data_IF_030530317176
#
_entry.id   IF_030530317176
#
_cell.length_a   1.000
_cell.length_b   1.000
_cell.length_c   1.000
_cell.angle_alpha   90.00
_cell.angle_beta   90.00
_cell.angle_gamma   90.00
#
_symmetry.space_group_name_H-M   'P 1'
#
loop_
_entity.id
_entity.type
_entity.pdbx_description
1 polymer ?
#
# COMPACT_ATOMS: atom_id res chain seq x y z
N UNK A 1 -41.60 -10.44 -35.32
CA UNK A 1 -41.08 -9.18 -34.62
C UNK A 1 -40.64 -9.12 -33.03
N UNK A 2 -40.96 -10.37 -32.20
CA UNK A 2 -41.01 -10.09 -30.81
C UNK A 2 -39.52 -10.62 -30.84
N UNK A 3 -39.39 -11.63 -31.56
CA UNK A 3 -37.91 -12.47 -31.34
C UNK A 3 -36.66 -11.15 -31.73
N UNK A 4 -36.76 -10.28 -32.37
CA UNK A 4 -36.05 -8.78 -32.89
C UNK A 4 -35.80 -8.17 -31.36
N UNK A 5 -36.97 -7.63 -30.70
CA UNK A 5 -36.55 -7.13 -29.69
C UNK A 5 -35.76 -7.91 -28.44
N UNK A 6 -36.46 -9.13 -27.83
CA UNK A 6 -35.40 -9.73 -27.22
C UNK A 6 -34.03 -10.26 -27.43
N UNK A 7 -33.46 -9.97 -28.57
CA UNK A 7 -31.36 -10.32 -28.88
C UNK A 7 -31.39 -8.68 -28.91
N UNK A 8 -32.13 -7.70 -28.91
CA UNK A 8 -31.46 -6.42 -28.58
C UNK A 8 -31.43 -5.98 -27.32
N UNK A 9 -32.13 -6.90 -26.42
CA UNK A 9 -32.50 -6.36 -24.87
C UNK A 9 -31.21 -7.10 -24.30
N UNK A 10 -31.22 -8.26 -24.69
CA UNK A 10 -30.10 -9.23 -24.33
C UNK A 10 -28.24 -8.93 -24.27
N UNK A 11 -28.11 -8.46 -25.72
CA UNK A 11 -27.01 -8.08 -26.15
C UNK A 11 -26.86 -6.19 -25.47
N UNK A 12 -27.90 -5.66 -25.30
CA UNK A 12 -27.67 -4.14 -24.13
C UNK A 12 -27.53 -4.56 -23.12
N UNK A 13 -27.76 -5.57 -22.52
CA UNK A 13 -28.17 -5.94 -20.90
C UNK A 13 -26.53 -6.66 -20.98
N UNK A 14 -26.18 -7.60 -21.53
CA UNK A 14 -24.34 -8.11 -21.54
C UNK A 14 -23.97 -6.98 -21.57
N UNK A 15 -23.73 -5.95 -22.00
CA UNK A 15 -22.99 -4.89 -22.70
C UNK A 15 -22.71 -4.12 -21.71
N UNK A 16 -23.76 -3.73 -20.65
CA UNK A 16 -24.18 -2.90 -19.41
C UNK A 16 -23.25 -3.52 -18.50
N UNK A 17 -23.45 -5.23 -18.73
CA UNK A 17 -22.76 -5.81 -17.68
C UNK A 17 -21.53 -6.05 -18.12
N UNK A 18 -20.94 -6.10 -18.40
CA UNK A 18 -19.41 -6.22 -19.34
C UNK A 18 -18.82 -4.61 -18.89
N UNK A 19 -19.85 -3.20 -18.85
CA UNK A 19 -18.75 -1.83 -19.06
C UNK A 19 -19.22 -1.52 -17.70
N UNK A 20 -20.21 -2.56 -16.91
CA UNK A 20 -20.85 -1.93 -15.26
C UNK A 20 -19.07 -2.62 -14.63
N UNK A 21 -18.55 -3.66 -14.96
CA UNK A 21 -17.61 -4.24 -14.62
C UNK A 21 -16.46 -3.84 -14.92
N UNK A 22 -16.13 -2.09 -15.55
CA UNK A 22 -14.62 -1.64 -15.79
C UNK A 22 -14.67 -0.84 -14.92
N UNK A 23 -15.84 -0.08 -13.64
CA UNK A 23 -14.93 1.17 -13.19
C UNK A 23 -14.35 0.51 -11.65
N UNK A 24 -14.27 -0.58 -11.61
CA UNK A 24 -13.47 -1.62 -10.22
C UNK A 24 -12.26 -1.69 -11.15
N UNK A 25 -11.68 -1.35 -12.03
CA UNK A 25 -9.89 -1.10 -12.38
C UNK A 25 -9.20 -0.63 -12.41
N UNK A 26 -9.67 -0.10 -10.73
CA UNK A 26 -8.72 0.97 -10.21
C UNK A 26 -8.39 0.06 -8.87
N UNK A 27 -8.86 -0.72 -8.50
CA UNK A 27 -9.11 -1.45 -7.29
C UNK A 27 -8.74 -3.03 -6.78
N UNK A 28 -7.94 -3.27 -7.60
CA UNK A 28 -7.11 -4.47 -7.45
C UNK A 28 -5.52 -4.53 -7.04
N UNK A 29 -5.38 -5.23 -5.55
CA UNK A 29 -3.74 -5.00 -5.66
C UNK A 29 -2.86 -6.31 -6.24
N UNK A 30 -3.76 -6.78 -7.17
CA UNK A 30 -2.81 -7.60 -8.80
C UNK A 30 -2.75 -6.82 -9.77
N UNK A 31 -3.19 -5.69 -9.77
CA UNK A 31 -2.71 -4.46 -10.55
C UNK A 31 -1.55 -3.72 -10.44
N UNK A 32 -1.96 -3.48 -9.40
CA UNK A 32 -0.03 -2.82 -8.05
C UNK A 32 0.48 -3.84 -8.30
N UNK A 33 0.71 -5.28 -7.89
CA UNK A 33 1.17 -6.09 -8.19
C UNK A 33 2.26 -6.15 -9.84
N UNK A 34 1.84 -6.18 -10.60
CA UNK A 34 2.17 -5.69 -12.48
C UNK A 34 3.01 -4.80 -12.21
N UNK A 35 3.09 -3.79 -11.76
CA UNK A 35 4.18 -2.37 -11.39
C UNK A 35 5.01 -2.64 -10.86
N UNK A 36 6.66 -2.55 -11.27
CA UNK A 36 7.54 -2.62 -10.51
C UNK A 36 7.92 -2.41 -9.00
N UNK A 37 8.14 -3.60 -8.32
CA UNK A 37 8.72 -3.17 -6.94
C UNK A 37 9.10 -2.25 -6.38
N UNK A 38 9.24 -1.76 -4.94
CA UNK A 38 10.44 -0.90 -4.71
C UNK A 38 11.93 -1.98 -4.57
N UNK A 39 13.01 -1.34 -5.32
CA UNK A 39 13.64 -1.80 -5.27
C UNK A 39 14.85 -2.43 -4.19
N UNK A 40 14.17 -2.78 -2.82
CA UNK A 40 14.20 -2.86 -1.54
C UNK A 40 13.89 -3.80 -0.74
N UNK A 41 14.26 -4.22 0.42
CA UNK A 41 13.93 -5.03 1.35
C UNK A 41 12.86 -4.27 2.55
N UNK A 42 12.15 -4.27 2.72
CA UNK A 42 10.56 -3.27 3.48
C UNK A 42 10.45 -4.08 4.59
N UNK A 43 10.49 -3.76 5.82
CA UNK A 43 10.26 -3.76 6.68
C UNK A 43 9.37 -2.96 7.44
N UNK A 44 8.01 -3.71 7.52
CA UNK A 44 6.99 -2.42 8.12
C UNK A 44 6.40 -2.90 10.02
N UNK A 45 6.47 -1.74 10.42
CA UNK A 45 5.97 -1.59 11.84
C UNK A 45 5.16 -0.30 11.89
N UNK A 46 4.65 -0.61 13.32
CA UNK A 46 3.72 0.45 14.21
C UNK A 46 2.52 0.12 13.77
N UNK A 47 1.42 0.70 13.91
CA UNK A 47 -0.05 0.23 13.52
C UNK A 47 -1.11 0.99 12.83
N UNK A 48 -2.36 0.90 12.72
CA UNK A 48 -2.99 2.03 12.33
C UNK A 48 -4.17 2.30 13.21
N UNK A 49 -3.74 2.90 14.59
CA UNK A 49 -4.44 2.97 15.68
C UNK A 49 -4.98 4.39 15.69
N UNK A 50 -5.91 4.54 16.36
CA UNK A 50 -6.22 5.86 16.46
C UNK A 50 -5.60 6.34 17.72
N UNK A 51 -5.20 8.08 17.13
CA UNK A 51 -4.65 8.89 18.21
C UNK A 51 -5.44 9.00 19.36
N UNK A 52 -4.59 8.91 20.54
CA UNK A 52 -5.41 9.30 22.03
C UNK A 52 -6.18 10.44 21.99
N UNK A 53 -5.89 11.72 21.32
CA UNK A 53 -6.64 12.90 21.72
C UNK A 53 -8.12 12.17 20.87
N UNK A 54 -8.21 11.53 19.64
CA UNK A 54 -9.70 11.26 19.40
C UNK A 54 -10.28 10.14 20.34
N UNK A 55 -9.83 9.85 21.41
CA UNK A 55 -10.50 8.50 22.14
C UNK A 55 -10.85 9.15 23.40
N UNK A 56 -10.65 10.58 23.09
CA UNK A 56 -10.89 11.02 24.49
C UNK A 56 -12.63 12.34 24.65
N UNK A 57 -12.41 12.52 23.10
CA UNK A 57 -14.32 13.87 23.11
C UNK A 57 -15.21 13.25 23.48
N UNK A 58 -15.69 12.40 24.40
CA UNK A 58 -17.28 12.35 25.02
C UNK A 58 -17.42 12.99 25.97
N UNK A 59 -16.16 13.59 26.90
CA UNK A 59 -16.55 13.92 28.36
C UNK A 59 -16.43 15.45 28.99
N UNK A 60 -16.13 16.30 28.18
CA UNK A 60 -15.69 17.35 28.63
C UNK A 60 -15.32 18.78 27.73
N UNK A 61 -15.96 19.12 26.70
CA UNK A 61 -16.48 20.06 25.80
C UNK A 61 -17.33 20.50 25.57
N UNK A 62 -18.04 21.41 26.04
CA UNK A 62 -19.23 22.31 25.85
C UNK A 62 -19.54 22.36 24.22
N UNK A 63 -20.22 21.31 23.67
CA UNK A 63 -20.47 21.60 22.25
C UNK A 63 -22.01 21.17 22.95
N UNK A 64 -22.83 21.85 22.47
CA UNK A 64 -24.02 21.88 22.55
C UNK A 64 -24.72 20.35 22.16
N UNK A 65 -25.74 19.92 23.55
CA UNK A 65 -25.45 18.27 23.41
C UNK A 65 -26.18 17.65 22.24
N UNK A 66 -27.09 18.70 21.32
CA UNK A 66 -27.82 18.11 20.34
C UNK A 66 -26.77 17.87 19.02
N UNK A 67 -25.77 18.63 19.13
CA UNK A 67 -24.38 18.79 17.42
C UNK A 67 -23.54 17.75 17.91
N UNK A 68 -23.43 17.18 19.30
CA UNK A 68 -22.48 16.33 19.64
C UNK A 68 -23.42 14.90 19.75
N UNK A 69 -24.98 15.07 19.62
CA UNK A 69 -25.36 13.73 19.25
C UNK A 69 -25.57 13.38 18.00
N UNK A 70 -25.77 14.59 17.49
CA UNK A 70 -26.22 14.70 15.85
C UNK A 70 -24.61 14.24 15.25
N UNK A 71 -23.28 14.26 15.81
CA UNK A 71 -21.81 14.59 15.40
C UNK A 71 -22.15 12.85 16.24
N UNK A 72 -22.28 12.41 16.56
CA UNK A 72 -22.16 11.21 17.72
C UNK A 72 -22.79 10.27 17.07
N UNK A 73 -23.63 10.48 16.76
CA UNK A 73 -24.96 9.43 15.76
C UNK A 73 -24.33 9.37 14.72
N UNK A 74 -23.46 10.28 14.16
CA UNK A 74 -22.35 9.93 12.63
C UNK A 74 -21.03 9.75 13.16
N UNK A 75 -20.26 9.75 14.39
CA UNK A 75 -19.43 9.22 14.75
C UNK A 75 -19.10 8.26 15.63
N UNK A 76 -19.43 7.11 15.46
CA UNK A 76 -18.75 6.12 16.02
C UNK A 76 -18.99 6.10 17.58
N UNK A 77 -19.38 5.22 18.10
CA UNK A 77 -18.75 4.23 19.35
C UNK A 77 -18.26 2.59 19.22
N UNK A 78 -17.09 2.25 18.79
CA UNK A 78 -16.60 0.68 18.06
C UNK A 78 -15.46 1.08 19.33
N UNK A 79 -14.88 0.42 20.36
CA UNK A 79 -14.18 -0.47 20.89
C UNK A 79 -12.67 -0.54 20.50
N UNK A 80 -12.22 -0.54 18.74
CA UNK A 80 -11.33 -1.09 18.32
C UNK A 80 -10.41 -0.32 17.89
N UNK A 81 -9.44 -0.89 19.09
CA UNK A 81 -8.03 0.24 19.27
C UNK A 81 -7.32 0.16 17.74
N UNK A 82 -7.61 -0.62 16.65
CA UNK A 82 -6.69 -0.68 16.00
C UNK A 82 -7.45 -1.04 14.47
N UNK A 83 -8.20 -0.12 13.95
CA UNK A 83 -9.15 -0.02 12.90
C UNK A 83 -8.88 -0.76 11.79
N UNK A 84 -7.11 -0.87 11.15
CA UNK A 84 -6.75 -1.47 10.22
C UNK A 84 -6.08 -2.92 10.55
N UNK A 85 -6.33 -3.86 10.34
CA UNK A 85 -5.34 -4.73 11.50
C UNK A 85 -4.15 -4.51 11.07
N UNK A 86 -2.92 -4.86 11.29
CA UNK A 86 -1.45 -4.71 10.66
C UNK A 86 -1.41 -5.66 9.97
N UNK A 87 -1.62 -7.12 10.23
CA UNK A 87 -1.31 -8.05 9.24
C UNK A 87 -2.21 -7.83 8.09
N UNK A 88 -3.56 -7.29 7.81
CA UNK A 88 -3.85 -7.40 7.06
C UNK A 88 -3.28 -6.02 6.14
N UNK A 89 -2.73 -5.13 6.38
CA UNK A 89 -1.63 -4.07 6.03
C UNK A 89 -0.37 -4.87 5.20
N UNK A 90 0.02 -5.53 6.07
CA UNK A 90 1.55 -6.49 5.61
C UNK A 90 1.25 -7.36 4.60
N UNK A 91 -0.26 -8.01 4.61
CA UNK A 91 -0.55 -8.93 3.70
C UNK A 91 -1.06 -8.46 2.21
N UNK A 92 -1.36 -6.92 2.40
CA UNK A 92 -1.67 -6.57 0.85
C UNK A 92 -0.65 -5.72 0.38
N UNK A 93 0.50 -5.78 1.10
CA UNK A 93 2.19 -4.77 0.58
C UNK A 93 2.62 -5.87 0.28
N UNK A 94 2.28 -7.53 0.77
CA UNK A 94 3.46 -8.40 0.14
C UNK A 94 2.19 -8.32 -1.30
N UNK A 95 1.38 -9.24 -0.96
CA UNK A 95 0.25 -9.56 -2.43
C UNK A 95 0.24 -8.53 -3.63
N UNK A 96 0.42 -6.71 -3.03
CA UNK A 96 0.65 -5.65 -3.88
C UNK A 96 2.28 -5.66 -4.47
N UNK A 97 2.93 -6.39 -4.15
CA UNK A 97 4.52 -6.47 -4.21
C UNK A 97 4.62 -4.99 -4.12
N UNK A 98 5.02 -4.35 -2.80
CA UNK A 98 5.54 -3.26 -2.95
C UNK A 98 6.67 -3.22 -2.56
N UNK A 99 7.72 -4.12 -2.46
CA UNK A 99 9.15 -4.17 -2.61
C UNK A 99 9.71 -4.99 -3.11
N UNK A 100 10.77 -5.22 -3.26
CA UNK A 100 11.01 -6.84 -3.21
C UNK A 100 11.03 -7.56 -2.63
N UNK A 101 11.11 -7.77 -1.09
CA UNK A 101 10.91 -8.08 -0.32
C UNK A 101 9.93 -7.59 0.98
N UNK A 102 9.19 -7.85 1.23
CA UNK A 102 8.16 -7.23 2.61
C UNK A 102 8.85 -8.37 4.06
N UNK A 103 9.68 -7.50 4.67
CA UNK A 103 9.65 -8.17 5.99
C UNK A 103 9.25 -8.31 7.37
N UNK A 104 8.21 -9.20 7.49
CA UNK A 104 7.67 -9.30 8.94
C UNK A 104 8.75 -9.70 10.13
N UNK A 105 8.61 -8.37 10.93
CA UNK A 105 9.59 -8.55 11.93
C UNK A 105 8.51 -9.68 13.04
N UNK A 106 9.64 -9.63 14.04
CA UNK A 106 8.95 -10.87 15.07
C UNK A 106 7.66 -10.08 15.87
N UNK A 107 6.70 -10.11 16.00
CA UNK A 107 5.11 -9.87 16.02
C UNK A 107 5.99 -8.82 17.37
N UNK A 108 6.05 -7.61 17.18
CA UNK A 108 5.70 -6.88 18.21
C UNK A 108 4.01 -6.94 19.52
N UNK A 109 4.06 -6.43 20.27
CA UNK A 109 2.97 -6.71 21.19
C UNK A 109 2.38 -5.54 21.04
N UNK A 110 0.75 -5.41 20.59
CA UNK A 110 0.06 -4.30 20.43
C UNK A 110 0.21 -3.02 20.80
N UNK A 111 0.61 -3.12 22.29
CA UNK A 111 1.40 -1.67 23.32
C UNK A 111 2.74 -1.20 22.10
N UNK A 112 3.85 -2.06 21.74
CA UNK A 112 5.27 -1.46 21.41
C UNK A 112 4.49 -1.26 19.50
N UNK A 113 3.61 -1.73 19.21
CA UNK A 113 3.30 -1.02 18.14
C UNK A 113 2.69 0.36 18.10
N UNK A 114 1.92 0.28 19.32
CA UNK A 114 1.21 1.55 19.46
C UNK A 114 2.01 3.36 19.70
N UNK A 115 3.77 2.15 20.68
CA UNK A 115 4.32 3.24 21.03
C UNK A 115 4.45 3.62 19.82
N UNK A 116 5.11 2.54 18.73
CA UNK A 116 6.18 2.98 17.64
C UNK A 116 4.97 3.93 17.04
N UNK A 117 3.60 4.05 16.97
CA UNK A 117 2.98 4.51 15.95
C UNK A 117 2.97 6.21 16.31
N UNK A 118 3.34 5.98 18.02
CA UNK A 118 2.78 7.20 18.29
C UNK A 118 4.04 8.10 18.28
N UNK A 119 5.16 7.34 18.18
CA UNK A 119 6.48 8.37 17.36
C UNK A 119 7.18 8.06 18.63
N UNK A 120 7.70 7.36 20.05
CA UNK A 120 7.85 6.50 21.03
C UNK A 120 9.53 6.19 20.24
N UNK A 121 10.70 7.74 20.71
CA UNK A 121 11.96 7.22 19.70
C UNK A 121 12.37 6.21 20.04
N UNK A 122 12.34 5.69 21.35
CA UNK A 122 13.38 4.41 22.15
C UNK A 122 12.28 3.20 21.34
N UNK A 123 10.94 3.20 21.42
CA UNK A 123 10.38 1.76 20.65
C UNK A 123 10.82 2.14 18.66
N UNK A 124 11.03 3.15 18.31
CA UNK A 124 11.70 3.28 17.11
C UNK A 124 13.10 2.88 16.71
N UNK A 125 13.73 3.23 17.59
CA UNK A 125 15.08 2.44 17.65
C UNK A 125 15.75 1.00 18.03
N UNK A 126 14.35 0.48 18.69
CA UNK A 126 14.46 -0.93 19.17
C UNK A 126 14.12 -1.67 17.73
N UNK A 127 12.49 -1.03 16.93
CA UNK A 127 12.51 -1.37 15.60
C UNK A 127 13.58 -1.54 14.64
N UNK A 128 14.12 -0.53 14.11
CA UNK A 128 14.79 -0.24 13.46
C UNK A 128 16.66 -1.07 13.57
N UNK A 129 16.36 -1.78 14.82
CA UNK A 129 17.37 -2.65 14.99
C UNK A 129 16.90 -3.94 14.45
N UNK A 130 15.80 -4.08 14.73
CA UNK A 130 15.35 -5.46 14.83
C UNK A 130 14.85 -5.81 12.77
N UNK A 131 14.77 -4.15 12.30
CA UNK A 131 14.74 -4.18 10.79
C UNK A 131 15.98 -4.77 10.13
N UNK A 132 17.35 -3.81 10.70
CA UNK A 132 18.53 -4.15 10.39
C UNK A 132 19.15 -5.79 10.68
N UNK A 133 18.37 -6.23 11.77
CA UNK A 133 18.96 -7.78 11.66
C UNK A 133 17.86 -8.62 11.12
N UNK A 134 16.96 -8.26 10.58
CA UNK A 134 16.08 -9.00 9.54
C UNK A 134 16.45 -8.61 7.95
N UNK A 135 17.41 -7.90 7.91
CA UNK A 135 17.96 -7.33 6.93
C UNK A 135 17.36 -6.12 5.93
N UNK A 136 16.43 -5.67 6.11
CA UNK A 136 15.62 -4.48 5.41
C UNK A 136 16.53 -3.00 5.55
N UNK A 137 16.28 -2.65 3.81
CA UNK A 137 16.76 -1.66 3.70
C UNK A 137 16.01 0.01 4.49
N UNK A 138 14.55 -0.31 4.27
CA UNK A 138 13.73 0.88 4.48
C UNK A 138 12.99 0.02 5.55
N UNK A 139 12.31 0.84 6.61
CA UNK A 139 11.43 0.58 7.39
C UNK A 139 10.20 1.62 6.72
N UNK A 140 8.95 1.17 6.85
CA UNK A 140 7.58 1.67 6.85
C UNK A 140 6.83 1.74 8.30
N UNK A 141 6.95 2.54 8.67
CA UNK A 141 6.15 3.19 9.84
C UNK A 141 4.89 3.64 9.91
N UNK A 142 4.05 2.75 10.26
CA UNK A 142 2.79 3.18 10.28
C UNK A 142 1.97 3.60 11.84
N UNK A 143 2.19 5.52 11.39
CA UNK A 143 2.27 6.46 12.41
C UNK A 143 1.03 6.36 12.92
N UNK A 144 -0.25 5.91 12.51
CA UNK A 144 -1.84 5.50 13.12
C UNK A 144 -2.45 6.01 12.05
N UNK A 145 -3.77 5.74 11.98
CA UNK A 145 -5.28 6.27 11.60
C UNK A 145 -6.03 7.84 12.48
N UNK A 146 -5.81 8.52 11.63
CA UNK A 146 -6.88 9.99 12.07
C UNK A 146 -7.93 9.28 11.71
N UNK A 147 -9.13 8.88 12.79
CA UNK A 147 -10.32 8.53 12.50
C UNK A 147 -11.08 9.79 11.43
N UNK A 148 -12.14 9.86 10.52
CA UNK A 148 -13.07 11.17 10.13
C UNK A 148 -14.33 10.78 10.08
N UNK A 149 -15.07 11.73 10.57
CA UNK A 149 -16.85 11.44 9.97
C UNK A 149 -16.74 10.64 9.08
N UNK A 150 -18.31 9.61 9.17
CA UNK A 150 -18.03 9.44 7.41
C UNK A 150 -19.13 10.31 7.16
N UNK A 151 -18.88 11.09 5.86
CA UNK A 151 -20.12 12.19 5.74
C UNK A 151 -21.22 11.44 4.37
N UNK A 152 -22.49 11.25 4.44
CA UNK A 152 -23.19 10.95 3.38
C UNK A 152 -23.14 11.98 2.55
N UNK A 153 -22.69 11.86 0.99
CA UNK A 153 -22.47 12.94 0.49
C UNK A 153 -24.15 13.00 -0.03
N UNK A 154 -24.73 12.16 -0.37
CA UNK A 154 -26.27 12.19 -0.78
C UNK A 154 -26.69 10.65 -0.93
N UNK A 155 -28.01 10.52 -0.71
CA UNK A 155 -28.82 9.22 -1.52
C UNK A 155 -28.83 9.76 -2.97
N UNK A 156 -28.88 8.87 -3.73
CA UNK A 156 -29.12 8.52 -5.16
C UNK A 156 -30.98 9.00 -5.49
N UNK A 157 -31.56 9.07 -4.55
CA UNK A 157 -32.98 9.67 -4.08
C UNK A 157 -33.01 10.84 -4.19
N UNK A 158 -32.58 12.02 -4.08
CA UNK A 158 -32.76 13.48 -4.05
C UNK A 158 -32.88 14.01 -5.84
N UNK A 159 -33.05 13.08 -6.67
CA UNK A 159 -33.78 12.75 -8.08
C UNK A 159 -34.71 12.33 -8.47
N UNK A 160 -35.34 12.78 -8.15
CA UNK A 160 -36.79 12.51 -9.03
C UNK A 160 -37.30 11.72 -10.28
N UNK A 161 -36.09 12.16 -11.03
CA UNK A 161 -35.75 11.29 -12.54
C UNK A 161 -35.02 10.17 -12.50
N UNK A 162 -33.90 10.03 -11.10
CA UNK A 162 -33.59 8.76 -10.78
C UNK A 162 -34.14 7.25 -10.61
N UNK A 163 -34.95 7.83 -9.82
CA UNK A 163 -36.13 6.53 -9.36
C UNK A 163 -37.33 6.19 -10.58
N UNK A 164 -37.49 7.53 -11.31
CA UNK A 164 -38.36 6.98 -12.53
C UNK A 164 -37.46 6.32 -13.37
N UNK A 165 -36.04 6.65 -13.75
CA UNK A 165 -35.06 5.76 -14.68
C UNK A 165 -34.56 4.36 -13.93
N UNK A 166 -34.89 4.28 -12.66
CA UNK A 166 -34.38 3.00 -12.51
C UNK A 166 -36.19 2.07 -12.42
N UNK A 167 -37.30 2.57 -12.32
CA UNK A 167 -38.57 1.69 -12.64
C UNK A 167 -39.10 1.82 -13.61
N UNK A 168 -38.58 2.66 -14.78
CA UNK A 168 -38.61 2.99 -16.17
C UNK A 168 -37.35 1.52 -16.75
N UNK A 169 -36.14 1.68 -16.85
CA UNK A 169 -35.22 1.07 -17.53
C UNK A 169 -34.53 0.00 -16.76
N UNK A 170 -35.45 -0.82 -15.88
CA UNK A 170 -34.78 -1.75 -14.62
C UNK A 170 -33.11 -1.45 -14.73
N UNK A 171 -32.46 -0.22 -14.86
CA UNK A 171 -31.19 0.19 -14.26
C UNK A 171 -30.59 0.06 -12.80
N UNK A 172 -31.75 -0.71 -12.27
CA UNK A 172 -31.34 -0.38 -10.40
C UNK A 172 -30.29 -1.40 -10.40
N UNK A 173 -29.38 -2.30 -11.12
CA UNK A 173 -28.67 -3.28 -10.96
C UNK A 173 -27.11 -2.31 -11.37
N UNK A 174 -26.82 -1.37 -11.57
CA UNK A 174 -26.00 -0.60 -12.15
C UNK A 174 -25.97 1.22 -11.47
N UNK A 175 -26.87 1.44 -10.22
CA UNK A 175 -26.92 2.75 -10.08
C UNK A 175 -26.49 2.58 -8.38
N UNK A 176 -24.84 3.10 -8.06
CA UNK A 176 -24.79 2.97 -6.37
C UNK A 176 -25.82 3.83 -5.94
N UNK A 177 -26.24 2.95 -4.49
CA UNK A 177 -27.88 3.56 -3.98
C UNK A 177 -27.49 4.57 -2.83
N UNK A 178 -25.69 4.74 -2.59
CA UNK A 178 -25.44 5.83 -1.83
C UNK A 178 -24.20 6.11 -1.94
N UNK A 179 -23.86 7.67 -1.48
CA UNK A 179 -22.53 7.83 -1.81
C UNK A 179 -22.21 8.07 -0.90
N UNK A 180 -20.56 7.51 0.07
CA UNK A 180 -19.68 8.15 1.23
C UNK A 180 -18.85 8.97 0.74
N UNK A 181 -18.18 9.83 1.72
CA UNK A 181 -17.06 9.99 1.92
C UNK A 181 -16.36 9.67 2.82
N UNK A 182 -15.55 8.62 3.48
CA UNK A 182 -14.66 8.49 4.70
C UNK A 182 -13.41 10.24 4.41
N UNK A 183 -13.29 10.07 5.43
CA UNK A 183 -12.47 11.56 5.94
C UNK A 183 -11.41 10.36 7.11
N UNK A 184 -11.43 9.62 6.57
CA UNK A 184 -9.98 8.27 7.61
C UNK A 184 -8.86 8.84 6.79
N UNK A 185 -7.48 8.67 7.55
CA UNK A 185 -6.49 9.41 7.21
C UNK A 185 -5.03 8.53 7.66
N UNK A 186 -4.58 7.83 6.30
CA UNK A 186 -3.68 6.66 7.32
C UNK A 186 -2.35 7.81 7.37
N UNK A 187 -1.27 7.55 8.04
CA UNK A 187 -0.13 8.35 8.61
C UNK A 187 0.65 7.24 8.36
N UNK A 188 1.98 7.32 7.41
CA UNK A 188 2.62 6.61 7.14
C UNK A 188 3.99 7.16 7.10
N UNK A 189 5.35 6.69 7.66
CA UNK A 189 6.95 7.18 7.06
C UNK A 189 7.38 6.10 6.96
N UNK A 190 8.70 6.76 6.32
CA UNK A 190 9.43 6.01 5.34
C UNK A 190 10.96 6.20 6.15
N UNK A 191 11.60 4.83 6.73
CA UNK A 191 13.02 5.53 7.40
C UNK A 191 13.77 4.63 6.61
N UNK A 192 14.81 5.02 6.49
CA UNK A 192 16.04 4.57 6.31
C UNK A 192 16.71 3.48 7.03
N UNK A 193 16.60 2.50 7.50
CA UNK A 193 17.01 1.59 8.24
C UNK A 193 18.99 1.59 8.98
N UNK A 194 19.75 1.70 7.92
CA UNK A 194 20.99 2.14 8.32
C UNK A 194 21.60 3.39 8.98
N UNK A 195 20.42 4.46 8.37
CA UNK A 195 20.67 5.83 8.68
C UNK A 195 19.77 6.95 9.78
N UNK A 196 18.93 5.56 9.73
CA UNK A 196 17.62 6.00 10.91
C UNK A 196 16.55 7.96 10.55
N UNK A 197 17.32 7.57 9.00
CA UNK A 197 16.82 9.08 8.51
C UNK A 197 15.22 8.85 8.21
N UNK A 198 14.49 9.58 8.27
CA UNK A 198 13.06 9.77 7.25
C UNK A 198 13.54 10.08 5.78
N UNK A 199 13.19 9.26 4.94
CA UNK A 199 13.32 9.67 3.40
C UNK A 199 11.88 9.92 3.04
N UNK A 200 10.77 9.66 3.27
CA UNK A 200 9.56 10.34 3.26
C UNK A 200 8.49 10.44 4.52
N UNK A 201 9.17 11.90 5.12
CA UNK A 201 8.09 12.57 6.49
C UNK A 201 6.65 12.71 5.61
N UNK A 202 5.79 11.52 6.16
CA UNK A 202 4.12 11.66 6.14
C UNK A 202 3.73 11.35 4.56
N UNK A 203 3.90 10.19 4.20
CA UNK A 203 2.77 9.48 3.12
C UNK A 203 1.70 9.40 3.80
N UNK A 204 0.91 10.59 3.72
CA UNK A 204 -0.97 10.43 3.91
C UNK A 204 -1.88 10.14 2.68
N UNK A 205 -2.34 9.51 2.82
CA UNK A 205 -3.72 8.47 2.32
C UNK A 205 -4.46 8.67 3.12
N UNK A 206 -5.78 8.63 1.72
CA UNK A 206 -7.14 8.98 2.40
C UNK A 206 -8.22 7.58 1.43
N UNK A 207 -8.83 7.62 1.65
CA UNK A 207 -9.66 6.18 1.07
C UNK A 207 -10.18 7.21 -0.06
N UNK A 208 -10.82 8.52 0.02
CA UNK A 208 -11.34 9.01 -1.08
C UNK A 208 -13.01 8.93 -0.85
N UNK A 209 -13.65 9.43 -2.09
CA UNK A 209 -15.37 9.01 -2.07
C UNK A 209 -15.56 7.25 -2.45
N UNK A 210 -16.69 7.19 -1.46
CA UNK A 210 -16.56 6.14 -1.40
C UNK A 210 -18.21 5.21 -1.92
N UNK A 211 -18.48 4.67 -3.06
CA UNK A 211 -20.05 4.13 -3.58
C UNK A 211 -19.97 3.16 -2.91
N UNK A 212 -21.08 3.28 -2.68
CA UNK A 212 -21.48 1.68 -2.00
C UNK A 212 -23.08 1.26 -2.40
N UNK A 213 -23.17 0.23 -3.00
CA UNK A 213 -24.67 -0.03 -2.88
C UNK A 213 -25.18 -1.09 -1.55
N UNK A 214 -26.05 -0.74 -0.84
CA UNK A 214 -26.38 -1.16 0.35
C UNK A 214 -27.38 -2.79 0.40
N UNK A 215 -27.48 -3.31 -1.01
CA UNK A 215 -27.96 -4.43 -1.21
C UNK A 215 -26.94 -5.34 -1.78
N UNK A 216 -26.10 -6.05 -1.03
CA UNK A 216 -25.42 -7.26 -1.32
C UNK A 216 -25.85 -7.86 -3.06
N UNK A 217 -24.99 -7.75 -3.96
CA UNK A 217 -25.58 -8.30 -5.40
C UNK A 217 -25.03 -9.04 -6.14
N UNK A 218 -23.89 -9.69 -4.44
CA UNK A 218 -23.31 -11.49 -4.64
C UNK A 218 -23.85 -12.25 -5.05
N UNK A 219 -25.38 -12.67 -4.98
CA UNK A 219 -26.03 -13.88 -5.27
C UNK A 219 -27.56 -13.65 -6.14
N UNK A 220 -28.09 -14.38 -7.03
CA UNK A 220 -29.04 -14.28 -7.45
C UNK A 220 -30.10 -13.19 -6.75
N UNK A 221 -30.35 -14.03 -5.12
CA UNK A 221 -31.28 -13.15 -4.86
C UNK A 221 -31.49 -11.57 -4.49
N UNK A 222 -29.99 -11.04 -4.07
CA UNK A 222 -29.36 -10.03 -3.98
C UNK A 222 -29.58 -9.24 -5.43
N UNK A 223 -28.97 -9.79 -6.69
CA UNK A 223 -29.64 -8.79 -7.96
C UNK A 223 -31.01 -8.59 -8.00
N UNK A 224 -31.79 -10.07 -7.93
CA UNK A 224 -33.51 -9.85 -8.18
C UNK A 224 -33.82 -8.19 -6.70
N UNK A 225 -33.61 -8.20 -5.34
CA UNK A 225 -33.86 -7.41 -4.85
C UNK A 225 -33.09 -6.44 -5.00
N UNK A 226 -32.11 -6.13 -5.75
CA UNK A 226 -31.51 -4.99 -6.47
C UNK A 226 -32.79 -4.01 -7.41
N UNK A 227 -33.48 -5.16 -8.13
CA UNK A 227 -34.03 -4.76 -9.34
C UNK A 227 -35.32 -4.26 -8.44
N UNK A 228 -35.90 -4.99 -7.28
CA UNK A 228 -38.14 -5.32 -7.14
C UNK A 228 -37.39 -4.14 -5.58
N UNK A 229 -36.66 -3.92 -4.67
CA UNK A 229 -36.65 -3.34 -3.56
C UNK A 229 -35.88 -1.67 -4.08
N UNK A 230 -36.61 -0.65 -4.44
CA UNK A 230 -36.32 0.73 -4.50
C UNK A 230 -35.26 0.92 -3.22
N UNK A 231 -34.60 1.83 -3.39
CA UNK A 231 -32.75 1.98 -2.25
C UNK A 231 -33.26 2.72 -1.13
N UNK A 232 -35.10 3.79 -1.54
CA UNK A 232 -35.58 4.04 -0.08
C UNK A 232 -35.95 3.15 0.71
N UNK A 233 -36.42 1.84 0.48
CA UNK A 233 -37.09 0.97 1.13
C UNK A 233 -36.04 -0.11 1.97
N UNK A 234 -34.82 -0.39 1.28
CA UNK A 234 -33.90 -0.66 2.12
C UNK A 234 -33.14 0.11 3.37
N UNK A 235 -33.77 -0.82 4.53
CA UNK A 235 -33.50 -0.20 5.55
C UNK A 235 -32.46 0.50 6.27
N UNK A 236 -31.88 1.67 6.81
CA UNK A 236 -30.95 2.43 6.96
C UNK A 236 -30.07 1.75 8.34
N UNK A 237 -29.88 0.72 8.32
CA UNK A 237 -29.04 -0.20 9.06
C UNK A 237 -27.91 0.43 8.92
N UNK A 238 -27.42 2.37 10.18
CA UNK A 238 -26.31 2.73 9.88
C UNK A 238 -25.50 2.31 10.37
N UNK A 239 -25.22 1.01 11.23
CA UNK A 239 -24.39 0.11 11.86
C UNK A 239 -23.39 -0.63 10.55
N UNK A 240 -24.70 -1.13 9.89
CA UNK A 240 -24.00 -1.87 8.84
C UNK A 240 -23.36 -1.38 7.76
N UNK A 241 -23.93 0.02 7.14
CA UNK A 241 -23.64 0.87 6.30
C UNK A 241 -21.86 1.55 6.58
N UNK A 242 -22.07 1.55 8.11
CA UNK A 242 -20.64 2.39 8.33
C UNK A 242 -19.77 1.40 8.83
N UNK A 243 -19.88 -0.60 8.58
CA UNK A 243 -18.83 -1.23 8.79
C UNK A 243 -18.45 -1.70 7.05
N UNK A 244 -19.22 -1.08 6.37
CA UNK A 244 -19.24 -1.77 5.07
C UNK A 244 -18.21 -1.07 4.32
N UNK A 245 -18.36 0.68 4.85
CA UNK A 245 -17.67 1.93 4.68
C UNK A 245 -16.12 2.09 5.21
N UNK A 246 -16.35 1.38 6.63
CA UNK A 246 -14.70 0.99 7.22
C UNK A 246 -13.91 0.04 6.51
N UNK A 247 -14.54 -1.14 5.98
CA UNK A 247 -13.49 -1.80 5.53
C UNK A 247 -13.36 -2.10 3.74
N UNK A 248 -13.98 -1.32 2.97
CA UNK A 248 -13.82 -0.82 1.97
C UNK A 248 -12.77 0.51 1.72
N UNK A 249 -13.08 1.18 3.00
CA UNK A 249 -12.04 2.70 3.27
C UNK A 249 -10.94 1.77 3.80
N UNK A 250 -10.25 0.79 4.74
CA UNK A 250 -9.23 0.37 5.02
C UNK A 250 -8.48 -0.42 4.12
N UNK A 251 -9.36 -1.08 2.66
CA UNK A 251 -8.74 -1.47 1.69
C UNK A 251 -8.14 -0.78 0.78
N UNK A 252 -9.07 0.88 0.30
CA UNK A 252 -8.74 1.98 -0.03
C UNK A 252 -6.96 2.26 0.51
N UNK A 253 -7.19 2.98 1.78
CA UNK A 253 -6.15 3.22 2.08
C UNK A 253 -4.93 2.39 2.02
N UNK A 254 -5.09 1.12 2.44
CA UNK A 254 -4.20 0.22 2.30
C UNK A 254 -3.64 0.15 0.60
N UNK A 255 -4.49 0.10 -0.21
CA UNK A 255 -4.23 0.26 -1.51
C UNK A 255 -3.22 1.70 -1.99
N UNK A 256 -3.53 2.73 -1.61
CA UNK A 256 -3.40 3.89 -1.58
C UNK A 256 -2.02 4.13 -1.32
N UNK A 257 -1.76 3.23 0.03
CA UNK A 257 -0.65 3.25 1.07
C UNK A 257 0.87 2.54 -0.50
N UNK A 258 -0.21 1.57 -1.09
CA UNK A 258 0.55 0.37 -1.91
C UNK A 258 0.80 1.75 -3.33
N UNK A 259 -0.04 1.88 -4.14
CA UNK A 259 0.35 2.90 -4.82
C UNK A 259 1.34 4.19 -4.62
N UNK A 260 1.04 4.96 -3.50
CA UNK A 260 2.51 5.85 -2.91
C UNK A 260 3.77 5.24 -2.89
N UNK A 261 3.84 3.94 -2.66
CA UNK A 261 5.06 3.33 -2.20
C UNK A 261 5.71 3.39 -3.22
N UNK A 262 5.14 3.01 -4.95
CA UNK A 262 5.16 2.59 -6.16
C UNK A 262 5.12 4.02 -7.29
N UNK A 263 5.12 4.86 -6.36
CA UNK A 263 4.80 6.17 -7.03
C UNK A 263 6.34 6.47 -7.90
N UNK A 264 6.52 6.89 -8.96
CA UNK A 264 7.75 6.97 -9.65
C UNK A 264 8.58 8.06 -8.81
N UNK A 265 7.41 9.39 -8.31
CA UNK A 265 8.07 10.57 -7.93
C UNK A 265 9.10 9.99 -6.72
N UNK A 266 8.27 8.93 -5.90
CA UNK A 266 8.48 8.99 -4.12
C UNK A 266 10.36 7.76 -4.55
N UNK A 267 10.05 7.00 -5.55
CA UNK A 267 10.92 6.18 -6.27
C UNK A 267 12.95 7.01 -6.55
N UNK A 268 11.78 8.35 -7.69
CA UNK A 268 13.48 9.15 -7.81
C UNK A 268 13.56 10.18 -6.76
N UNK A 269 12.88 10.32 -5.48
CA UNK A 269 13.41 11.17 -4.52
C UNK A 269 14.04 10.18 -3.52
N UNK A 270 13.86 8.52 -3.69
CA UNK A 270 14.90 7.44 -3.05
C UNK A 270 15.80 7.38 -3.55
N UNK A 271 15.92 7.77 -4.74
CA UNK A 271 17.14 7.78 -5.69
C UNK A 271 17.96 9.14 -5.54
N UNK A 272 17.64 10.06 -5.29
CA UNK A 272 18.35 11.36 -5.16
C UNK A 272 18.70 11.70 -3.93
N UNK A 273 17.57 11.28 -2.91
CA UNK A 273 18.42 11.90 -1.80
C UNK A 273 19.80 11.40 -1.05
N UNK A 274 20.00 10.51 -1.51
CA UNK A 274 21.05 9.69 -1.14
C UNK A 274 22.96 9.54 -1.61
N UNK A 275 23.46 9.94 -1.25
CA UNK A 275 24.88 10.08 -1.74
C UNK A 275 25.88 9.03 -2.30
N UNK A 276 24.63 8.16 -2.55
CA UNK A 276 25.70 6.78 -2.54
C UNK A 276 24.21 6.00 -3.64
N UNK A 277 24.41 5.88 -4.65
CA UNK A 277 23.21 5.16 -5.45
C UNK A 277 23.31 3.91 -6.22
N UNK A 278 22.75 2.76 -5.70
CA UNK A 278 23.06 1.41 -6.55
C UNK A 278 21.40 1.04 -7.65
N UNK A 279 22.22 1.03 -8.79
CA UNK A 279 21.06 -0.11 -9.69
C UNK A 279 21.77 -0.63 -10.29
N UNK A 280 20.24 -1.45 -10.39
CA UNK A 280 20.63 -2.58 -11.15
C UNK A 280 19.78 -3.50 -11.97
N UNK A 281 20.02 -4.13 -13.16
CA UNK A 281 19.22 -4.70 -13.98
C UNK A 281 19.70 -5.69 -14.51
N UNK A 282 18.51 -6.49 -14.44
CA UNK A 282 18.72 -7.83 -14.77
C UNK A 282 18.43 -8.49 -15.97
N UNK A 283 19.91 -8.88 -16.84
CA UNK A 283 20.09 -9.22 -17.63
C UNK A 283 20.10 -10.94 -17.94
N UNK A 284 19.29 -11.83 -18.90
CA UNK A 284 19.37 -13.40 -18.96
C UNK A 284 19.87 -14.49 -18.11
N UNK A 285 21.40 -13.74 -17.89
CA UNK A 285 22.23 -14.99 -16.88
C UNK A 285 22.97 -13.84 -15.72
N UNK A 286 22.90 -12.99 -16.09
CA UNK A 286 23.74 -12.04 -15.29
C UNK A 286 22.62 -10.43 -14.79
N UNK A 287 23.41 -10.06 -13.74
CA UNK A 287 22.90 -8.57 -13.35
C UNK A 287 23.92 -7.43 -14.01
N UNK A 288 23.31 -6.10 -14.47
CA UNK A 288 24.36 -5.29 -14.44
C UNK A 288 23.98 -4.21 -13.60
N UNK A 289 25.22 -3.99 -12.87
CA UNK A 289 24.96 -2.91 -11.44
C UNK A 289 26.02 -1.85 -12.05
N UNK A 290 25.38 -0.56 -11.52
CA UNK A 290 25.80 1.12 -11.88
C UNK A 290 25.73 1.26 -10.29
N UNK A 291 27.00 1.88 -10.02
CA UNK A 291 27.10 2.40 -8.79
C UNK A 291 27.50 3.74 -9.36
N UNK A 292 26.73 4.77 -8.11
CA UNK A 292 27.06 6.15 -8.62
C UNK A 292 27.33 7.22 -6.91
N UNK A 293 28.39 7.83 -6.87
CA UNK A 293 28.12 8.47 -5.42
C UNK A 293 29.45 9.44 -5.34
N UNK A 294 29.13 10.43 -4.57
CA UNK A 294 30.16 11.62 -4.71
C UNK A 294 31.65 11.06 -4.02
N UNK A 295 31.57 9.71 -3.15
CA UNK A 295 32.55 9.26 -2.63
C UNK A 295 33.09 8.24 -3.70
N UNK A 296 34.65 7.64 -3.32
CA UNK A 296 34.61 6.45 -3.78
C UNK A 296 34.00 4.96 -2.87
N UNK A 297 33.84 3.72 -3.81
CA UNK A 297 33.08 2.56 -2.62
C UNK A 297 34.34 1.98 -2.68
N UNK A 298 34.03 1.36 -0.97
CA UNK A 298 35.08 0.56 -0.33
C UNK A 298 34.84 -0.82 -0.16
N UNK A 299 33.98 -1.18 -0.01
CA UNK A 299 33.22 -2.68 -0.27
C UNK A 299 31.84 -2.68 -1.06
N UNK A 300 32.03 -4.29 -1.48
CA UNK A 300 30.56 -4.47 -1.97
C UNK A 300 30.18 -5.87 -1.82
N UNK A 301 28.92 -6.09 -1.24
CA UNK A 301 28.57 -7.47 -0.46
C UNK A 301 27.49 -7.54 -1.68
N UNK A 302 27.32 -8.76 -2.48
CA UNK A 302 26.69 -9.59 -2.77
C UNK A 302 25.83 -10.53 -2.08
N UNK A 303 24.74 -10.88 -1.70
CA UNK A 303 24.03 -11.85 -1.29
C UNK A 303 22.86 -12.45 -2.28
N UNK A 304 22.52 -13.81 -2.61
CA UNK A 304 21.84 -14.70 -3.12
C UNK A 304 20.34 -15.06 -2.35
N UNK A 305 19.24 -15.22 -2.92
CA UNK A 305 18.57 -15.72 -2.22
C UNK A 305 17.87 -17.01 -2.67
N UNK A 306 17.11 -18.11 -2.58
CA UNK A 306 16.08 -18.96 -2.87
C UNK A 306 14.72 -18.43 -3.30
N UNK A 307 13.97 -19.32 -3.65
CA UNK A 307 12.49 -19.27 -3.54
C UNK A 307 11.66 -18.72 -2.17
N UNK A 308 12.29 -19.81 -1.21
CA UNK A 308 12.02 -19.49 -0.06
C UNK A 308 12.22 -18.39 0.77
N UNK A 309 13.30 -17.42 -0.24
CA UNK A 309 13.71 -16.23 0.57
C UNK A 309 15.12 -16.74 1.45
N UNK A 310 16.06 -17.71 1.73
CA UNK A 310 17.20 -18.19 2.27
C UNK A 310 18.59 -17.61 1.22
N UNK A 311 19.44 -17.48 2.24
CA UNK A 311 20.16 -17.03 1.90
C UNK A 311 21.32 -18.09 1.24
N UNK A 312 21.80 -18.01 -0.06
CA UNK A 312 22.44 -19.05 -0.10
C UNK A 312 23.93 -18.82 -0.39
N UNK A 313 24.53 -19.75 0.10
CA UNK A 313 26.24 -19.73 -0.22
C UNK A 313 26.87 -19.78 -1.61
N UNK A 314 27.15 -18.73 -1.90
CA UNK A 314 27.78 -17.96 -3.02
C UNK A 314 28.92 -17.88 -3.51
N UNK A 315 29.53 -18.27 -4.41
CA UNK A 315 30.98 -18.45 -5.22
C UNK A 315 31.77 -17.68 -4.53
N UNK A 316 32.66 -17.65 -3.66
CA UNK A 316 33.46 -16.80 -3.08
C UNK A 316 34.44 -16.00 -4.62
N UNK A 317 34.70 -17.29 -5.53
CA UNK A 317 35.10 -16.74 -6.61
C UNK A 317 34.39 -15.62 -7.31
N UNK A 318 33.53 -15.87 -7.73
CA UNK A 318 32.64 -15.23 -8.35
C UNK A 318 32.08 -13.63 -7.76
N UNK A 319 31.77 -13.80 -6.64
CA UNK A 319 31.77 -12.46 -5.29
C UNK A 319 33.42 -11.63 -6.02
N UNK A 320 34.35 -12.50 -5.34
CA UNK A 320 36.00 -11.66 -5.60
C UNK A 320 35.78 -11.39 -7.13
N UNK A 321 35.70 -11.82 -7.64
CA UNK A 321 35.55 -11.43 -9.08
C UNK A 321 34.45 -10.50 -9.68
N UNK A 322 33.34 -9.88 -9.05
CA UNK A 322 32.60 -9.32 -9.44
C UNK A 322 33.20 -7.69 -8.73
N UNK A 323 33.45 -7.94 -7.16
CA UNK A 323 33.82 -7.21 -6.05
C UNK A 323 34.84 -6.19 -6.91
N UNK A 324 36.32 -7.21 -7.43
CA UNK A 324 37.05 -6.25 -7.89
C UNK A 324 36.80 -5.67 -9.57
N UNK A 325 36.08 -6.47 -10.37
CA UNK A 325 35.52 -6.22 -11.41
C UNK A 325 34.82 -4.57 -11.67
N UNK A 326 33.81 -4.41 -10.18
CA UNK A 326 33.25 -3.10 -9.96
C UNK A 326 34.19 -2.07 -9.76
N UNK A 327 35.28 -2.19 -8.72
CA UNK A 327 36.18 -1.38 -7.76
C UNK A 327 36.84 -0.95 -8.44
N UNK A 328 37.53 -1.68 -9.89
CA UNK A 328 38.31 -1.24 -11.03
C UNK A 328 37.36 -0.89 -11.99
N UNK A 329 36.32 -0.47 -12.09
CA UNK A 329 35.63 0.05 -13.06
C UNK A 329 35.54 1.59 -13.09
N UNK A 330 35.98 2.43 -11.66
CA UNK A 330 35.48 3.31 -11.62
C UNK A 330 35.85 4.52 -12.37
N UNK A 331 35.19 5.31 -12.88
CA UNK A 331 35.41 6.43 -13.57
C UNK A 331 35.37 7.40 -13.02
N UNK A 332 35.73 8.86 -12.71
CA UNK A 332 35.86 10.22 -12.05
C UNK A 332 35.49 10.67 -12.77
N UNK A 333 34.35 11.26 -12.56
CA UNK A 333 33.58 12.31 -13.08
C UNK A 333 33.92 14.30 -12.20
N UNK A 334 33.43 14.99 -12.77
CA UNK A 334 33.32 16.62 -11.88
C UNK A 334 32.92 16.34 -10.59
N UNK A 335 32.35 15.53 -10.46
CA UNK A 335 31.04 15.47 -9.03
C UNK A 335 30.65 14.09 -8.69
N UNK A 336 30.98 13.29 -9.63
CA UNK A 336 30.41 11.82 -9.20
C UNK A 336 31.49 11.00 -10.11
N UNK A 337 31.71 9.89 -8.80
CA UNK A 337 32.34 8.49 -9.42
C UNK A 337 31.28 7.39 -9.78
N UNK A 338 31.72 6.79 -10.66
CA UNK A 338 30.63 6.07 -11.08
C UNK A 338 31.63 4.77 -11.45
N UNK A 339 30.53 3.88 -11.05
CA UNK A 339 31.19 2.04 -11.27
C UNK A 339 30.08 1.56 -12.13
N UNK A 340 30.82 0.45 -12.69
CA UNK A 340 29.96 -0.24 -13.37
C UNK A 340 30.39 -1.62 -14.01
N UNK A 341 29.77 -2.74 -13.25
CA UNK A 341 30.37 -3.81 -13.14
C UNK A 341 29.01 -5.36 -13.49
N UNK A 342 29.45 -6.23 -14.22
CA UNK A 342 28.12 -7.66 -14.18
C UNK A 342 28.73 -8.58 -13.49
N UNK A 343 27.46 -8.80 -12.88
CA UNK A 343 27.43 -10.08 -11.87
C UNK A 343 26.82 -10.93 -12.32
N UNK A 344 27.63 -12.48 -13.04
CA UNK A 344 26.77 -13.61 -13.23
C UNK A 344 25.92 -14.59 -12.20
N UNK A 345 24.59 -14.88 -13.00
CA UNK A 345 23.55 -15.25 -11.99
C UNK A 345 23.78 -16.67 -11.88
N UNK A 346 23.89 -17.35 -10.86
CA UNK A 346 23.65 -18.97 -10.82
C UNK A 346 22.41 -19.51 -11.11
N UNK A 347 22.17 -20.77 -11.70
CA UNK A 347 21.14 -21.47 -11.84
C UNK A 347 19.93 -21.55 -10.52
N UNK A 348 18.64 -21.22 -10.38
CA UNK A 348 18.06 -20.93 -9.35
C UNK A 348 18.46 -19.98 -8.35
N UNK A 349 18.75 -19.22 -8.68
CA UNK A 349 18.75 -17.82 -7.59
C UNK A 349 17.91 -17.34 -8.23
N UNK A 350 17.03 -16.75 -7.10
CA UNK A 350 15.45 -16.15 -7.41
C UNK A 350 15.22 -14.73 -6.73
N UNK A 351 16.31 -14.04 -6.17
CA UNK A 351 16.96 -12.56 -5.86
C UNK A 351 18.20 -12.39 -5.13
N UNK A 352 18.67 -11.69 -6.22
CA UNK A 352 19.99 -10.96 -5.67
C UNK A 352 20.07 -9.21 -5.09
N UNK A 353 20.41 -9.28 -4.16
CA UNK A 353 20.62 -8.00 -3.45
C UNK A 353 22.55 -7.62 -3.12
N UNK A 354 22.37 -6.41 -3.84
CA UNK A 354 23.96 -5.99 -3.99
C UNK A 354 24.00 -4.81 -2.70
N UNK A 355 25.17 -4.84 -2.09
CA UNK A 355 25.26 -3.82 -1.42
C UNK A 355 26.59 -3.08 -1.34
N UNK A 356 26.30 -1.81 -1.19
CA UNK A 356 28.04 -0.95 -1.38
C UNK A 356 28.15 -0.25 -0.16
N UNK A 357 29.40 0.11 -0.20
CA UNK A 357 29.66 0.87 0.86
C UNK A 357 30.69 1.93 0.56
N UNK A 358 30.39 3.38 0.58
CA UNK A 358 31.73 3.86 0.46
C UNK A 358 32.71 4.08 1.88
N UNK A 359 33.76 5.16 1.28
CA UNK A 359 34.62 5.41 2.21
C UNK A 359 34.26 6.12 3.64
N UNK A 360 33.19 6.74 3.24
CA UNK A 360 32.47 7.47 4.62
C UNK A 360 31.61 6.44 5.23
N UNK A 361 31.51 5.05 5.26
CA UNK A 361 30.75 4.11 5.15
C UNK A 361 29.30 4.45 5.88
N UNK A 362 28.64 5.23 4.30
CA UNK A 362 27.51 5.33 3.86
C UNK A 362 27.15 3.88 3.10
N UNK A 363 26.31 3.10 3.46
CA UNK A 363 25.73 2.11 2.74
C UNK A 363 24.72 2.56 1.84
N UNK A 364 24.82 1.66 0.53
CA UNK A 364 23.54 1.15 -0.22
C UNK A 364 22.98 0.27 -0.59
N UNK A 365 21.89 0.55 -0.91
CA UNK A 365 21.53 -1.43 -1.45
C UNK A 365 20.08 -1.30 -2.81
N UNK A 366 20.27 -2.30 -2.99
CA UNK A 366 19.53 -2.68 -4.55
C UNK A 366 19.35 -4.54 -4.51
N UNK A 367 18.03 -4.48 -4.61
CA UNK A 367 17.24 -6.10 -4.33
C UNK A 367 16.35 -6.06 -5.56
N UNK A 368 16.98 -7.10 -6.53
CA UNK A 368 16.52 -7.77 -8.14
C UNK A 368 16.07 -8.78 -7.87
N UNK A 369 14.68 -9.70 -7.53
CA UNK A 369 13.46 -10.81 -8.68
C UNK A 369 14.72 -11.38 -9.60
N UNK A 370 15.08 -12.18 -9.74
CA UNK A 370 15.71 -13.04 -11.30
C UNK A 370 14.62 -14.07 -11.57
N UNK A 371 13.61 -14.43 -11.12
CA UNK A 371 12.01 -15.10 -11.78
C UNK A 371 11.17 -14.22 -11.23
N UNK A 372 10.05 -14.26 -11.88
CA UNK A 372 8.95 -13.19 -12.49
C UNK A 372 7.91 -14.08 -11.75
#
# INVERSE_FOLDING_TARGET
MMLRSVRWTVLLVVTLVATACTNTLARDAGRLAQLPPLPFRLAVVGGAFLPPDERVDNQDSGVDEALAARLSARTFGLEVSEPIPFDKVVEMLVRGRAATRVVRLPDPTDEERQRIALGDTAALEVARRASADAEADLMLVIEGLRDGPVQALGVTGQWPITTVAWLLAGIGLFVPDHRFESKAKLRASLVDVATGRAVSARLTVVPGTLDLSLVDRSDFVGILTSILVPPSLVGNDVEKVVRAVRDDGADRIVLGLLAKLKDPELLDALRSDVSLNVEARLGESYVDVTVRGEQEIQDVFVRTYDSVGLPRTEDLNALRRFRQSLLESGERGDHEVRYRARFELRGGDDEVRIIVQDLAGQRASTSLRTRS
#
